data_IF_163209530006
#
_entry.id   IF_163209530006
#
_cell.length_a   1.000
_cell.length_b   1.000
_cell.length_c   1.000
_cell.angle_alpha   90.00
_cell.angle_beta   90.00
_cell.angle_gamma   90.00
#
_symmetry.space_group_name_H-M   'P 1'
#
loop_
_entity.id
_entity.type
_entity.pdbx_description
1 polymer ?
#
# COMPACT_ATOMS: atom_id res chain seq x y z
N UNK A 1 7.95 24.29 12.30
CA UNK A 1 8.24 22.73 12.92
C UNK A 1 8.20 22.18 11.66
N UNK A 2 9.21 21.44 10.67
CA UNK A 2 9.20 20.59 9.97
C UNK A 2 8.41 19.61 9.95
N UNK A 3 7.13 19.47 9.23
CA UNK A 3 6.44 17.61 9.18
C UNK A 3 7.93 16.97 8.90
N UNK A 4 7.73 15.59 9.68
CA UNK A 4 8.60 14.85 8.84
C UNK A 4 7.51 13.61 8.28
N UNK A 5 7.14 14.25 7.48
CA UNK A 5 6.13 13.56 6.23
C UNK A 5 7.31 13.36 4.85
N UNK A 6 7.31 11.75 5.21
CA UNK A 6 7.86 11.47 3.91
C UNK A 6 7.01 10.88 2.59
N UNK A 7 7.15 10.90 1.45
CA UNK A 7 6.32 10.82 0.27
C UNK A 7 6.93 9.92 -0.66
N UNK A 8 6.36 8.37 -1.02
CA UNK A 8 7.04 7.66 -2.06
C UNK A 8 6.10 7.65 -2.97
N UNK A 9 6.73 8.16 -4.34
CA UNK A 9 5.73 7.94 -5.38
C UNK A 9 6.77 6.88 -6.66
N UNK A 10 5.32 5.93 -7.19
CA UNK A 10 5.78 5.31 -7.87
C UNK A 10 4.75 4.90 -9.09
N UNK A 11 5.35 5.10 -10.32
CA UNK A 11 4.95 4.56 -11.45
C UNK A 11 4.67 3.25 -12.20
N UNK A 12 3.74 2.27 -12.22
CA UNK A 12 3.81 0.92 -13.01
C UNK A 12 3.09 0.75 -14.33
N UNK A 13 3.59 0.83 -15.66
CA UNK A 13 2.65 0.50 -16.68
C UNK A 13 2.36 -0.99 -16.29
N UNK A 14 0.85 -1.46 -17.04
CA UNK A 14 0.73 -2.38 -16.91
C UNK A 14 -0.67 -2.53 -17.84
N UNK A 15 -0.21 -3.52 -18.62
CA UNK A 15 -0.43 -4.11 -19.80
C UNK A 15 -1.85 -5.16 -19.91
N UNK A 16 -3.19 -4.35 -18.73
CA UNK A 16 -3.82 -4.82 -18.45
C UNK A 16 -5.18 -4.23 -18.65
N UNK A 17 -6.61 -4.48 -18.70
CA UNK A 17 -7.60 -3.33 -18.34
C UNK A 17 -7.55 -2.62 -17.02
N UNK A 18 -8.15 -1.42 -16.88
CA UNK A 18 -7.98 -0.44 -15.74
C UNK A 18 -8.64 -0.88 -15.09
N UNK A 19 -9.99 -1.92 -15.30
CA UNK A 19 -11.28 -2.32 -13.90
C UNK A 19 -10.29 -3.48 -13.75
N UNK A 20 -9.43 -4.20 -14.51
CA UNK A 20 -8.71 -5.63 -13.79
C UNK A 20 -7.31 -5.07 -12.70
N UNK A 21 -6.73 -4.11 -13.09
CA UNK A 21 -5.56 -3.43 -12.21
C UNK A 21 -6.27 -2.73 -11.35
N UNK A 22 -7.25 -1.84 -11.43
CA UNK A 22 -8.42 -1.92 -9.71
C UNK A 22 -8.56 -2.96 -9.02
N UNK A 23 -9.51 -3.53 -9.32
CA UNK A 23 -9.57 -4.72 -8.61
C UNK A 23 -8.90 -5.27 -7.98
N UNK A 24 -7.50 -5.61 -8.38
CA UNK A 24 -5.93 -6.38 -8.11
C UNK A 24 -5.79 -5.63 -7.25
N UNK A 25 -5.69 -4.15 -7.37
CA UNK A 25 -5.27 -3.17 -6.32
C UNK A 25 -5.63 -3.31 -5.13
N UNK A 26 -6.94 -3.78 -4.77
CA UNK A 26 -7.58 -3.42 -3.71
C UNK A 26 -8.06 -5.13 -3.41
N UNK A 27 -7.31 -5.89 -3.54
CA UNK A 27 -7.24 -7.26 -3.18
C UNK A 27 -6.49 -7.90 -1.98
N UNK A 28 -7.18 -8.11 -1.17
CA UNK A 28 -6.70 -8.42 0.23
C UNK A 28 -5.74 -9.83 -0.12
N UNK A 29 -6.46 -11.01 -0.62
CA UNK A 29 -5.96 -12.05 -1.02
C UNK A 29 -4.09 -11.87 -1.47
N UNK A 30 -4.49 -10.85 -2.86
CA UNK A 30 -3.05 -10.28 -3.28
C UNK A 30 -2.02 -9.43 -3.01
N UNK A 31 -2.61 -8.84 -1.74
CA UNK A 31 -1.46 -7.92 -1.06
C UNK A 31 -1.15 -8.90 0.01
N UNK A 32 -1.38 -9.60 0.51
CA UNK A 32 -1.05 -11.08 1.55
C UNK A 32 0.16 -11.76 0.07
N UNK A 33 -0.25 -12.07 -0.65
CA UNK A 33 0.84 -12.72 -1.62
C UNK A 33 1.90 -12.16 -1.87
N UNK A 34 1.41 -10.47 -2.17
CA UNK A 34 3.09 -10.04 -2.52
C UNK A 34 3.55 -9.52 -1.17
N UNK A 35 3.41 -9.84 -0.03
CA UNK A 35 3.67 -9.30 1.47
C UNK A 35 4.56 -10.91 2.20
N UNK A 36 4.55 -11.80 1.34
CA UNK A 36 4.88 -12.90 1.93
C UNK A 36 6.23 -13.62 2.84
N UNK A 37 7.11 -12.63 2.70
CA UNK A 37 8.45 -12.52 3.30
C UNK A 37 8.15 -11.67 4.43
N UNK A 38 7.26 -10.75 4.77
CA UNK A 38 6.90 -10.52 6.37
C UNK A 38 6.12 -10.96 7.13
N UNK A 39 5.30 -12.34 6.17
CA UNK A 39 4.49 -12.94 6.91
C UNK A 39 3.00 -12.37 7.36
N UNK A 40 3.20 -11.44 6.52
CA UNK A 40 1.90 -10.51 6.28
C UNK A 40 0.37 -10.94 6.30
N UNK A 41 -0.52 -11.53 7.44
CA UNK A 41 -1.83 -11.55 7.43
C UNK A 41 -2.81 -10.38 7.67
N UNK A 42 -3.82 -10.66 7.20
CA UNK A 42 -5.19 -9.86 7.15
C UNK A 42 -5.80 -10.53 9.10
N UNK A 43 -5.80 -9.83 10.11
CA UNK A 43 -6.55 -10.51 11.07
C UNK A 43 -7.55 -10.07 11.80
N UNK A 44 -8.18 -8.81 10.86
CA UNK A 44 -9.60 -8.79 11.48
C UNK A 44 -10.29 -7.61 10.25
N UNK A 45 -11.35 -7.22 10.24
CA UNK A 45 -11.86 -6.45 9.45
C UNK A 45 -12.18 -7.21 7.83
N UNK A 46 -11.69 -6.84 7.11
CA UNK A 46 -11.89 -7.35 5.46
C UNK A 46 -10.80 -8.37 5.47
N UNK A 47 -11.07 -9.20 5.52
CA UNK A 47 -9.65 -10.70 5.47
C UNK A 47 -9.96 -11.02 4.26
N UNK A 48 -10.41 -10.95 3.37
CA UNK A 48 -10.47 -11.35 2.32
C UNK A 48 -11.16 -10.84 1.09
N UNK A 49 -11.03 -10.97 -0.44
CA UNK A 49 -11.71 -10.48 -1.27
C UNK A 49 -11.25 -8.99 -1.68
N UNK A 50 -12.44 -8.55 -2.05
CA UNK A 50 -11.81 -6.82 -2.24
C UNK A 50 -12.33 -6.09 -1.70
N UNK A 51 -11.62 -5.27 -1.16
CA UNK A 51 -12.44 -3.92 0.37
C UNK A 51 -13.21 -3.38 -0.31
N UNK A 52 -13.68 -2.67 0.17
CA UNK A 52 -14.73 -1.74 -0.15
C UNK A 52 -14.38 -0.26 0.62
N UNK A 53 -14.87 0.69 0.40
CA UNK A 53 -15.32 1.93 0.87
C UNK A 53 -15.49 2.24 2.25
N UNK A 54 -14.83 2.44 3.01
CA UNK A 54 -15.31 2.51 4.71
C UNK A 54 -15.33 1.55 5.54
N UNK A 55 -14.55 0.21 4.60
CA UNK A 55 -13.69 -1.32 5.27
C UNK A 55 -12.66 -0.81 5.81
N UNK A 56 -12.06 -1.79 7.01
CA UNK A 56 -11.02 -1.33 7.46
C UNK A 56 -10.23 -2.84 6.95
N UNK A 57 -9.39 -3.28 6.94
CA UNK A 57 -8.50 -4.25 7.53
C UNK A 57 -7.16 -4.10 8.77
N UNK A 58 -7.32 -4.82 9.36
CA UNK A 58 -5.95 -5.17 10.54
C UNK A 58 -5.19 -6.71 9.82
N UNK A 59 -3.55 -5.57 9.62
CA UNK A 59 -2.75 -6.75 9.24
C UNK A 59 -1.53 -6.87 10.29
N UNK A 60 -1.42 -7.98 10.57
CA UNK A 60 -0.01 -8.38 11.43
C UNK A 60 0.83 -8.61 10.80
N UNK A 61 2.40 -7.96 11.01
CA UNK A 61 3.00 -8.76 9.87
C UNK A 61 4.76 -9.02 11.48
N UNK A 62 5.62 -9.17 10.49
CA UNK A 62 7.25 -8.98 11.15
C UNK A 62 8.32 -7.78 9.97
N UNK A 63 8.40 -6.86 10.88
CA UNK A 63 9.29 -5.93 10.42
C UNK A 63 10.61 -5.80 11.44
N UNK A 64 11.60 -5.87 10.68
CA UNK A 64 12.89 -5.78 11.23
C UNK A 64 12.91 -6.61 12.87
N UNK A 65 12.59 -7.76 12.32
CA UNK A 65 12.44 -8.96 13.56
C UNK A 65 11.59 -8.84 14.41
N UNK A 66 10.26 -7.89 14.43
CA UNK A 66 9.13 -7.51 15.77
C UNK A 66 8.03 -7.47 14.80
N UNK A 67 7.19 -8.12 15.55
CA UNK A 67 5.76 -8.65 15.20
C UNK A 67 5.05 -7.10 14.98
N UNK A 68 4.23 -6.58 14.19
CA UNK A 68 3.81 -5.64 14.38
C UNK A 68 1.99 -5.43 13.97
N UNK A 69 0.91 -4.85 14.10
CA UNK A 69 -0.01 -4.67 13.48
C UNK A 69 -0.50 -3.28 13.46
N UNK A 70 -1.37 -3.16 12.16
CA UNK A 70 -1.07 -1.84 11.31
C UNK A 70 -3.15 -2.55 10.83
N UNK A 71 -3.94 -1.23 11.76
CA UNK A 71 -5.21 -0.84 10.90
C UNK A 71 -5.59 0.12 9.92
N UNK A 72 -5.93 0.03 8.99
CA UNK A 72 -6.38 0.67 7.61
C UNK A 72 -7.57 0.81 7.15
N UNK A 73 -8.39 2.15 6.76
CA UNK A 73 -9.64 1.68 6.62
C UNK A 73 -9.44 3.10 4.74
N UNK A 74 -10.17 2.59 4.07
CA UNK A 74 -10.58 3.00 2.61
C UNK A 74 -11.27 4.19 2.62
N UNK A 75 -11.17 5.48 2.88
CA UNK A 75 -11.40 6.85 2.92
C UNK A 75 -11.64 7.35 1.83
N UNK A 76 -11.17 7.07 0.68
CA UNK A 76 -11.65 7.72 -0.59
C UNK A 76 -11.82 6.41 -1.47
N UNK A 77 -12.96 6.58 -2.84
CA UNK A 77 -13.46 5.90 -3.55
C UNK A 77 -13.48 6.30 -4.91
N UNK A 78 -12.94 5.75 -6.23
CA UNK A 78 -13.42 6.47 -6.95
C UNK A 78 -13.64 5.31 -8.41
N UNK A 79 -14.26 4.29 -8.41
CA UNK A 79 -13.66 3.38 -9.28
C UNK A 79 -14.13 4.01 -10.88
N UNK A 80 -13.15 2.90 -11.82
CA UNK A 80 -11.95 2.61 -11.58
C UNK A 80 -10.76 3.11 -11.12
N UNK A 81 -10.88 4.39 -10.91
CA UNK A 81 -9.68 5.93 -11.42
C UNK A 81 -8.84 5.62 -10.19
N UNK A 82 -9.50 5.29 -8.74
CA UNK A 82 -8.91 6.09 -7.51
C UNK A 82 -9.58 5.35 -6.24
N UNK A 83 -8.26 4.92 -5.37
CA UNK A 83 -9.06 4.90 -4.28
C UNK A 83 -7.92 5.68 -3.25
N UNK A 84 -8.17 5.59 -1.75
CA UNK A 84 -7.05 5.68 -0.81
C UNK A 84 -7.23 4.99 0.72
N UNK A 85 -6.28 4.86 0.96
CA UNK A 85 -6.45 4.26 2.45
C UNK A 85 -5.94 5.02 3.35
N UNK A 86 -6.06 5.00 4.60
CA UNK A 86 -5.19 5.63 5.53
C UNK A 86 -5.38 4.83 7.04
N UNK A 87 -3.91 4.80 7.73
CA UNK A 87 -3.83 4.37 9.00
C UNK A 87 -4.91 5.38 9.96
N UNK A 88 -5.64 3.76 10.63
CA UNK A 88 -6.79 4.17 11.78
C UNK A 88 -5.53 4.02 13.22
N UNK A 89 -4.74 3.01 12.78
CA UNK A 89 -3.97 2.56 14.06
C UNK A 89 -2.75 1.78 13.72
N UNK A 90 -1.41 1.78 14.27
CA UNK A 90 -0.28 1.02 13.61
C UNK A 90 1.03 1.97 13.87
N UNK A 91 2.00 1.18 13.30
CA UNK A 91 3.47 1.55 13.94
C UNK A 91 3.71 2.34 13.07
N UNK A 92 3.21 3.31 12.33
CA UNK A 92 3.28 4.96 11.79
C UNK A 92 2.81 5.98 12.78
N UNK A 93 3.14 7.23 12.50
CA UNK A 93 2.66 8.35 13.78
C UNK A 93 0.90 8.51 12.68
N UNK A 94 1.35 8.48 10.91
CA UNK A 94 0.31 8.26 9.98
C UNK A 94 1.10 7.78 9.04
N UNK A 95 -0.54 7.65 7.77
CA UNK A 95 -0.02 7.51 6.95
C UNK A 95 -1.56 7.03 6.01
N UNK A 96 -1.09 8.21 4.94
CA UNK A 96 -2.25 7.72 3.60
C UNK A 96 -1.52 7.33 2.36
N UNK A 97 -2.44 6.46 1.80
CA UNK A 97 -1.66 5.62 0.62
C UNK A 97 -2.51 6.29 -0.39
N UNK A 98 -2.10 6.55 -1.52
CA UNK A 98 -3.29 6.94 -2.82
C UNK A 98 -2.80 6.47 -4.05
N UNK A 99 -4.03 5.42 -4.65
CA UNK A 99 -3.97 4.89 -5.78
C UNK A 99 -4.35 5.24 -6.65
N UNK A 100 -3.62 5.79 -7.57
CA UNK A 100 -4.64 6.27 -8.75
C UNK A 100 -4.29 5.49 -10.14
N UNK A 101 -5.15 5.30 -10.97
CA UNK A 101 -5.69 4.46 -12.07
C UNK A 101 -5.71 5.07 -13.00
N UNK A 102 -4.77 5.37 -14.66
CA UNK A 102 -5.65 5.67 -15.96
C UNK A 102 -5.42 4.47 -17.30
N UNK A 103 -6.02 4.71 -18.19
CA UNK A 103 -5.80 4.15 -18.93
C UNK A 103 -4.66 4.89 -20.54
N UNK A 104 -3.62 3.94 -20.81
CA UNK A 104 -3.12 4.49 -21.24
C UNK A 104 -2.79 3.70 -22.52
N UNK A 105 -2.08 3.72 -23.79
CA UNK A 105 -2.30 3.10 -24.96
C UNK A 105 -2.80 1.42 -25.12
N UNK A 106 -1.54 1.21 -23.82
CA UNK A 106 -1.75 -0.60 -24.30
C UNK A 106 -2.04 -1.25 -23.07
N UNK A 107 -2.73 -0.28 -22.18
CA UNK A 107 -3.29 -1.02 -20.41
C UNK A 107 -3.38 0.12 -19.81
N UNK A 108 -2.72 0.03 -18.59
CA UNK A 108 -2.89 1.34 -17.26
C UNK A 108 -2.08 1.16 -17.03
N UNK A 109 -1.90 3.03 -16.99
CA UNK A 109 -0.80 3.73 -15.72
C UNK A 109 -1.57 3.41 -14.15
N UNK A 110 -0.57 2.65 -13.20
CA UNK A 110 -1.12 2.66 -11.57
C UNK A 110 -0.10 3.25 -11.05
N UNK A 111 -0.40 4.55 -10.64
CA UNK A 111 0.73 5.53 -9.85
C UNK A 111 0.05 5.54 -8.17
N UNK A 112 1.04 4.91 -7.50
CA UNK A 112 0.65 5.33 -6.38
C UNK A 112 1.81 6.25 -5.16
N UNK A 113 0.77 6.65 -4.06
CA UNK A 113 1.45 7.99 -3.25
C UNK A 113 1.20 7.64 -2.49
N UNK A 114 2.29 6.78 -1.85
CA UNK A 114 2.08 6.50 -0.01
C UNK A 114 3.13 7.50 0.93
N UNK A 115 2.28 8.40 1.73
CA UNK A 115 2.87 9.54 2.53
C UNK A 115 2.65 8.90 3.78
N UNK A 116 3.38 9.17 4.54
CA UNK A 116 3.72 8.64 6.03
C UNK A 116 4.83 9.52 7.16
N UNK A 117 4.49 9.56 8.28
CA UNK A 117 5.11 10.14 9.10
C UNK A 117 5.55 9.22 10.14
N UNK A 118 6.49 8.96 10.18
CA UNK A 118 7.40 8.19 11.12
C UNK A 118 7.22 8.27 12.53
N UNK A 119 7.16 7.61 13.55
CA UNK A 119 6.82 7.52 14.65
C UNK A 119 7.45 7.75 15.95
N UNK A 120 9.25 8.24 15.38
CA UNK A 120 9.81 8.71 16.37
C UNK A 120 10.18 10.01 16.32
N UNK A 121 10.83 10.60 17.39
CA UNK A 121 10.78 11.85 17.74
C UNK A 121 12.32 12.14 17.05
N UNK A 122 12.98 13.59 17.65
CA UNK A 122 14.05 14.37 16.58
C UNK A 122 15.52 13.72 16.54
N UNK A 123 15.73 12.80 17.44
CA UNK A 123 17.16 12.42 17.52
C UNK A 123 17.46 11.42 16.84
N UNK A 124 16.16 10.48 16.30
CA UNK A 124 16.64 9.02 15.43
C UNK A 124 15.95 9.71 13.66
N UNK A 125 15.89 10.75 13.73
CA UNK A 125 14.97 11.50 12.55
C UNK A 125 15.52 11.01 11.25
N UNK A 126 17.03 11.10 10.74
CA UNK A 126 17.25 11.33 9.15
C UNK A 126 17.87 9.72 9.18
N UNK A 127 18.35 9.16 10.37
CA UNK A 127 18.76 7.61 10.13
C UNK A 127 17.21 6.51 10.14
N UNK A 128 15.91 6.73 10.57
CA UNK A 128 14.59 5.88 10.57
C UNK A 128 14.06 6.37 9.19
N UNK A 129 13.96 7.58 8.75
CA UNK A 129 13.38 8.37 7.75
C UNK A 129 14.19 7.77 6.30
N UNK A 130 15.59 7.46 6.28
CA UNK A 130 16.00 7.31 5.25
C UNK A 130 15.98 5.59 5.07
N UNK A 131 15.93 4.99 6.29
CA UNK A 131 15.96 2.91 6.20
C UNK A 131 14.54 3.03 5.80
N UNK A 132 13.66 3.70 6.70
CA UNK A 132 12.07 3.27 6.63
C UNK A 132 11.59 3.18 5.01
N UNK A 133 12.23 4.57 4.62
CA UNK A 133 11.53 4.91 3.38
C UNK A 133 12.31 3.85 2.45
N UNK A 134 13.27 3.43 2.27
CA UNK A 134 14.07 2.61 1.44
C UNK A 134 13.20 1.48 1.33
N UNK A 135 12.92 0.51 3.04
CA UNK A 135 11.96 -0.35 3.60
C UNK A 135 10.93 -0.06 2.98
N UNK A 136 9.85 1.09 3.02
CA UNK A 136 8.67 1.06 2.22
C UNK A 136 8.86 0.82 0.54
N UNK A 137 9.40 1.36 0.14
CA UNK A 137 9.94 1.23 -1.19
C UNK A 137 10.00 -0.02 -2.28
N UNK A 138 10.80 -1.03 -1.14
CA UNK A 138 11.04 -1.80 -1.48
C UNK A 138 9.84 -3.07 -1.93
N UNK A 139 9.07 -2.75 -0.43
CA UNK A 139 8.06 -3.52 -0.42
C UNK A 139 6.66 -2.95 -1.23
N UNK A 140 6.40 -1.62 -1.68
CA UNK A 140 5.58 -1.08 -2.85
C UNK A 140 6.03 -1.70 -3.77
N UNK A 141 7.31 -1.82 -4.22
CA UNK A 141 7.64 -2.07 -5.49
C UNK A 141 7.36 -3.57 -5.71
N UNK A 142 7.41 -4.60 -4.88
CA UNK A 142 7.45 -5.85 -4.82
C UNK A 142 6.04 -6.02 -4.85
N UNK A 143 5.18 -5.18 -4.24
CA UNK A 143 3.08 -5.14 -4.03
C UNK A 143 3.19 -4.91 -5.63
N UNK A 144 3.25 -4.03 -6.48
CA UNK A 144 3.17 -3.95 -7.49
C UNK A 144 3.58 -4.35 -8.46
N UNK A 145 5.28 -5.06 -8.89
CA UNK A 145 5.30 -6.37 -9.03
C UNK A 145 4.36 -7.45 -9.14
N UNK A 146 3.50 -7.99 -8.13
CA UNK A 146 3.23 -8.81 -8.31
C UNK A 146 1.64 -8.49 -8.88
N UNK A 147 1.25 -7.14 -8.49
CA UNK A 147 -0.02 -6.92 -8.97
C UNK A 147 0.03 -6.73 -10.71
N UNK A 148 0.94 -6.58 -10.94
CA UNK A 148 1.17 -6.68 -12.61
C UNK A 148 1.44 -7.60 -13.57
N UNK A 149 1.99 -8.72 -12.41
CA UNK A 149 2.36 -10.62 -12.69
C UNK A 149 0.75 -10.86 -12.88
N UNK A 150 -0.42 -10.47 -12.12
CA UNK A 150 -1.23 -11.03 -12.11
C UNK A 150 -1.54 -10.42 -13.08
N UNK A 151 -2.04 -9.39 -12.99
CA UNK A 151 -3.10 -8.57 -13.82
C UNK A 151 -2.67 -8.93 -15.55
N UNK A 152 -1.19 -9.15 -16.18
CA UNK A 152 -0.82 -9.79 -17.27
C UNK A 152 -0.84 -10.85 -17.75
N UNK A 153 -1.45 -11.53 -16.19
CA UNK A 153 -1.49 -13.50 -16.63
C UNK A 153 -2.85 -13.51 -17.58
N UNK A 154 -3.18 -14.46 -17.91
CA UNK A 154 -4.54 -15.16 -18.66
C UNK A 154 -4.96 -15.61 -17.96
#
# INVERSE_FOLDING_TARGET
>A
MTSNMATIVLNTIINAPVEKVFDLSRSIDLHMESTKQTGERAIAGRTGGLIELGETVTWRAKHFGIWQTLTSKVTDYNYPTFFADEMVSGAFKSFRHEHYFSVVDNGTLMRDKFIFESPLGVSGKLFNWLILTRYMTKLLLERNRVIKLAAESN
#
